data_IF_797988802405
#
_entry.id   IF_797988802405
#
_cell.length_a   1.000
_cell.length_b   1.000
_cell.length_c   1.000
_cell.angle_alpha   90.00
_cell.angle_beta   90.00
_cell.angle_gamma   90.00
#
_symmetry.space_group_name_H-M   'P 1'
#
loop_
_entity.id
_entity.type
_entity.pdbx_description
1 polymer ?
#
# COMPACT_ATOMS: atom_id res chain seq x y z
N UNK A 1 -0.63 13.76 6.35
CA UNK A 1 0.27 12.44 6.52
C UNK A 1 0.84 12.30 5.50
N UNK A 2 2.08 11.68 5.78
CA UNK A 2 3.09 11.36 4.53
C UNK A 2 2.79 9.72 4.16
N UNK A 3 2.97 9.08 3.04
CA UNK A 3 3.08 8.15 2.47
C UNK A 3 4.21 7.94 1.50
N UNK A 4 5.00 7.01 2.44
CA UNK A 4 6.32 6.99 1.25
C UNK A 4 6.92 5.15 0.75
N UNK A 5 6.77 5.45 -0.68
CA UNK A 5 7.09 4.37 -1.17
C UNK A 5 9.16 4.22 -1.72
N UNK A 6 9.38 2.83 -1.46
CA UNK A 6 10.58 2.94 -2.24
C UNK A 6 10.74 1.05 -2.97
N UNK A 7 10.84 1.59 -4.27
CA UNK A 7 11.36 0.11 -4.94
C UNK A 7 12.35 -0.44 -5.14
N UNK A 8 12.50 -1.75 -4.96
CA UNK A 8 13.62 -2.67 -4.43
C UNK A 8 13.35 -3.61 -5.82
N UNK A 9 14.84 -3.40 -6.62
CA UNK A 9 16.09 -3.27 -6.03
C UNK A 9 15.59 -1.27 -6.82
N UNK A 10 16.65 -0.51 -6.04
CA UNK A 10 16.87 1.14 -6.39
C UNK A 10 16.44 1.12 -8.12
N UNK A 11 16.04 2.12 -8.38
CA UNK A 11 15.59 2.12 -9.89
C UNK A 11 15.80 4.03 -10.41
N UNK A 12 16.06 4.44 -11.07
CA UNK A 12 15.72 5.70 -11.31
C UNK A 12 14.14 5.06 -12.28
N UNK A 13 13.22 6.21 -11.36
CA UNK A 13 12.13 6.79 -11.71
C UNK A 13 11.66 7.58 -12.11
N UNK A 14 12.88 8.86 -11.98
CA UNK A 14 12.44 10.66 -12.28
C UNK A 14 11.55 10.86 -13.38
N UNK A 15 11.99 10.00 -14.43
CA UNK A 15 10.99 9.90 -16.04
C UNK A 15 9.95 9.49 -16.12
N UNK A 16 9.33 8.37 -15.32
CA UNK A 16 8.62 7.19 -15.18
C UNK A 16 7.19 8.36 -14.63
N UNK A 17 5.92 7.85 -15.05
CA UNK A 17 4.71 8.20 -14.72
C UNK A 17 4.03 7.00 -13.22
N UNK A 18 3.69 8.39 -12.71
CA UNK A 18 3.49 8.00 -11.03
C UNK A 18 1.87 7.86 -11.28
N UNK A 19 0.93 6.68 -11.03
CA UNK A 19 -0.39 7.45 -10.56
C UNK A 19 -0.90 7.00 -8.59
N UNK A 20 -1.12 7.16 -8.19
CA UNK A 20 -1.89 7.20 -6.73
C UNK A 20 -2.98 6.72 -6.68
N UNK A 21 -3.51 6.13 -6.27
CA UNK A 21 -5.70 5.61 -5.86
C UNK A 21 -5.35 4.99 -4.51
N UNK A 22 -6.92 5.34 -4.10
CA UNK A 22 -7.60 5.08 -2.90
C UNK A 22 -8.62 4.27 -3.73
N UNK A 23 -8.51 2.81 -3.72
CA UNK A 23 -10.18 1.97 -3.57
C UNK A 23 -9.60 2.46 -5.16
N UNK A 24 -10.98 3.25 -5.71
CA UNK A 24 -11.13 3.68 -7.42
C UNK A 24 -10.90 5.10 -7.58
N UNK A 25 -10.53 5.38 -6.85
CA UNK A 25 -10.90 7.09 -7.15
C UNK A 25 -8.79 7.51 -6.90
N UNK A 26 -8.15 8.40 -8.00
CA UNK A 26 -7.08 8.54 -8.34
C UNK A 26 -6.91 10.06 -7.43
N UNK A 27 -5.57 9.47 -6.75
CA UNK A 27 -5.59 10.49 -5.49
C UNK A 27 -4.17 11.35 -5.64
N UNK A 28 -3.17 10.85 -6.96
CA UNK A 28 -2.39 11.82 -7.39
C UNK A 28 -1.67 11.20 -8.63
N UNK A 29 -1.69 12.26 -9.37
CA UNK A 29 -0.88 11.51 -10.42
C UNK A 29 0.24 13.13 -11.05
N UNK A 30 1.05 11.87 -11.50
CA UNK A 30 2.74 12.75 -12.00
C UNK A 30 3.11 11.98 -13.38
N UNK A 31 2.91 12.90 -14.23
CA UNK A 31 3.56 12.65 -15.67
C UNK A 31 4.24 13.57 -16.63
N UNK A 32 5.50 13.58 -17.25
CA UNK A 32 5.86 14.20 -17.47
C UNK A 32 6.84 14.82 -17.16
N UNK A 33 6.98 14.60 -16.09
CA UNK A 33 7.91 15.39 -14.97
C UNK A 33 6.89 16.86 -14.30
N UNK A 34 5.51 16.71 -14.47
CA UNK A 34 4.59 17.75 -13.30
C UNK A 34 3.75 16.52 -12.90
N UNK A 35 3.18 17.56 -11.83
CA UNK A 35 1.99 17.16 -11.06
C UNK A 35 1.02 17.15 -12.10
N UNK A 36 -0.25 16.26 -12.50
CA UNK A 36 -1.31 16.13 -13.11
C UNK A 36 -2.22 16.12 -12.35
N UNK A 37 -3.54 17.39 -12.00
CA UNK A 37 -4.60 17.65 -11.71
C UNK A 37 -5.91 16.90 -12.36
N UNK A 38 -5.38 16.59 -13.72
CA UNK A 38 -6.90 16.72 -15.14
C UNK A 38 -7.69 15.08 -14.07
N UNK A 39 -6.99 14.35 -14.37
CA UNK A 39 -7.25 12.90 -13.81
C UNK A 39 -7.52 12.90 -12.30
N UNK A 40 -7.30 14.00 -11.49
CA UNK A 40 -7.62 13.36 -9.78
C UNK A 40 -8.64 13.50 -9.15
N UNK A 41 -9.39 13.13 -8.75
CA UNK A 41 -10.63 12.53 -7.97
C UNK A 41 -10.91 13.83 -7.07
N UNK A 42 -11.53 15.00 -7.18
CA UNK A 42 -12.29 15.95 -6.72
C UNK A 42 -11.74 16.24 -5.30
N UNK A 43 -12.05 15.12 -4.45
CA UNK A 43 -11.89 15.17 -2.95
C UNK A 43 -10.22 15.30 -2.75
N UNK A 44 -9.31 14.93 -3.39
CA UNK A 44 -8.33 15.32 -3.38
C UNK A 44 -7.23 16.48 -4.01
N UNK A 45 -7.67 16.61 -5.57
CA UNK A 45 -7.36 18.12 -5.31
C UNK A 45 -6.74 19.22 -4.32
N UNK A 46 -5.25 19.97 -4.42
CA UNK A 46 -4.91 20.67 -3.98
C UNK A 46 -4.80 20.29 -2.72
N UNK A 47 -5.22 19.35 -2.33
CA UNK A 47 -4.81 18.12 -0.87
C UNK A 47 -3.46 17.40 -1.03
N UNK A 48 -3.03 17.11 -2.35
CA UNK A 48 -1.72 16.03 -2.06
C UNK A 48 -0.55 17.04 -2.76
N UNK A 49 0.85 16.40 -2.33
CA UNK A 49 1.73 16.46 -2.53
C UNK A 49 2.68 15.64 -2.90
N UNK A 50 3.02 15.19 -4.33
CA UNK A 50 4.66 14.60 -3.97
C UNK A 50 5.75 14.87 -4.18
N UNK A 51 6.76 14.71 -2.77
CA UNK A 51 7.97 14.95 -3.06
C UNK A 51 9.27 13.84 -3.97
N UNK A 52 9.51 14.67 -4.71
CA UNK A 52 10.52 14.38 -5.87
C UNK A 52 11.75 13.98 -5.84
N UNK A 53 12.36 14.65 -4.39
CA UNK A 53 13.86 14.32 -4.32
C UNK A 53 14.82 13.34 -4.46
N UNK A 54 13.72 12.21 -3.94
CA UNK A 54 14.57 10.41 -4.55
C UNK A 54 14.15 10.09 -5.48
N UNK A 55 13.24 10.18 -6.23
CA UNK A 55 13.12 9.57 -7.39
C UNK A 55 14.18 9.18 -8.59
N UNK A 56 15.76 8.95 -8.31
CA UNK A 56 16.52 9.14 -8.87
C UNK A 56 16.84 7.92 -8.62
N UNK A 57 16.81 7.22 -7.24
CA UNK A 57 17.32 6.69 -6.07
C UNK A 57 16.17 5.23 -5.98
N UNK A 58 14.40 5.60 -7.10
CA UNK A 58 13.45 4.61 -6.92
C UNK A 58 12.39 5.09 -5.22
N UNK A 59 12.92 6.21 -4.74
CA UNK A 59 12.39 6.64 -3.80
C UNK A 59 11.30 7.68 -3.78
N UNK A 60 9.90 7.71 -3.04
CA UNK A 60 9.23 9.33 -3.05
C UNK A 60 8.15 8.91 -2.06
N UNK A 61 8.09 10.34 -1.88
CA UNK A 61 6.61 10.42 -0.52
C UNK A 61 5.59 11.26 -1.13
N UNK A 62 4.29 11.09 -0.69
CA UNK A 62 3.40 11.51 -1.03
C UNK A 62 2.48 11.94 0.37
N UNK A 63 2.38 13.04 -0.14
CA UNK A 63 1.69 13.95 1.12
C UNK A 63 0.17 14.30 1.60
N UNK A 64 -0.60 13.81 1.97
CA UNK A 64 -1.95 13.97 1.77
C UNK A 64 -2.02 15.13 2.49
N UNK A 65 -2.96 16.48 2.91
CA UNK A 65 -3.10 17.90 3.32
C UNK A 65 -4.49 17.55 3.85
N UNK A 66 -4.74 17.71 5.58
CA UNK A 66 -6.58 18.17 5.89
C UNK A 66 -7.20 17.00 5.91
N UNK A 67 -6.41 16.34 6.32
CA UNK A 67 -6.84 14.49 6.66
C UNK A 67 -8.61 14.51 7.62
N UNK A 68 -9.24 13.88 6.67
CA UNK A 68 -10.58 13.78 7.55
C UNK A 68 -11.29 12.27 7.86
N UNK A 69 -11.89 11.91 8.59
CA UNK A 69 -12.54 10.51 8.84
C UNK A 69 -12.57 9.65 7.38
N UNK A 70 -13.45 10.86 5.89
CA UNK A 70 -13.80 9.89 5.13
C UNK A 70 -12.28 10.08 3.74
N UNK A 71 -11.29 10.27 4.68
CA UNK A 71 -9.80 9.68 3.90
C UNK A 71 -9.27 8.34 4.22
N UNK A 72 -10.16 7.90 5.06
CA UNK A 72 -9.60 6.38 5.65
C UNK A 72 -10.05 5.13 4.31
N UNK A 73 -9.26 4.41 4.29
CA UNK A 73 -9.40 3.34 3.09
C UNK A 73 -7.90 3.00 2.60
N UNK A 74 -7.82 1.89 1.62
CA UNK A 74 -6.23 1.60 1.02
C UNK A 74 -6.19 2.39 0.05
N UNK A 75 -4.40 2.66 -0.11
CA UNK A 75 -3.77 3.77 -0.33
C UNK A 75 -2.75 2.64 -1.28
N UNK A 76 -2.44 2.79 -2.73
CA UNK A 76 -1.37 1.85 -3.53
C UNK A 76 -1.36 3.38 -4.37
N UNK A 77 0.17 2.75 -5.07
CA UNK A 77 0.44 3.86 -6.47
C UNK A 77 1.12 2.63 -7.39
N UNK A 78 0.85 3.13 -8.38
CA UNK A 78 1.53 2.52 -9.55
C UNK A 78 2.96 3.34 -10.66
N UNK A 79 3.12 2.84 -11.13
CA UNK A 79 3.94 3.18 -12.62
C UNK A 79 4.06 2.48 -13.44
N UNK A 80 2.81 3.23 -14.21
CA UNK A 80 1.96 2.49 -15.51
C UNK A 80 2.83 1.79 -16.44
N UNK A 81 4.03 2.52 -16.89
CA UNK A 81 4.59 1.90 -17.98
C UNK A 81 5.71 0.72 -17.83
N UNK A 82 5.88 0.27 -16.67
CA UNK A 82 6.99 -0.56 -15.27
C UNK A 82 5.74 -1.20 -15.19
N UNK A 83 4.81 -1.17 -15.32
CA UNK A 83 3.98 -2.31 -14.47
C UNK A 83 3.95 -2.58 -13.15
N UNK A 84 5.03 -1.64 -12.58
CA UNK A 84 5.39 -1.71 -10.80
C UNK A 84 3.72 -0.97 -10.27
N UNK A 85 3.64 -1.66 -9.07
CA UNK A 85 2.45 -1.54 -8.04
C UNK A 85 2.60 -1.77 -6.81
N UNK A 86 2.78 -0.57 -6.00
CA UNK A 86 3.09 -0.59 -4.21
C UNK A 86 2.00 -1.43 -3.90
N UNK A 87 2.78 -2.21 -2.64
CA UNK A 87 1.66 -2.85 -1.62
C UNK A 87 0.50 -1.51 -1.34
N UNK A 88 -0.44 -2.13 -0.97
CA UNK A 88 -1.47 -1.37 -0.45
C UNK A 88 -1.05 -0.93 1.30
N UNK A 89 -2.08 0.04 1.46
CA UNK A 89 -1.46 0.71 3.00
C UNK A 89 -3.13 1.25 3.41
N UNK A 90 -3.42 0.71 4.73
CA UNK A 90 -4.57 1.45 4.88
C UNK A 90 -4.50 2.42 5.99
N UNK A 91 -4.83 3.21 5.52
CA UNK A 91 -4.90 4.60 6.46
C UNK A 91 -6.70 4.50 7.06
N UNK A 92 -6.15 4.73 8.64
CA UNK A 92 -7.24 4.70 9.69
C UNK A 92 -6.89 6.26 10.55
N UNK A 93 -8.24 7.17 10.66
CA UNK A 93 -8.09 8.21 10.53
C UNK A 93 -8.25 7.97 12.45
N UNK A 94 -7.88 7.44 13.62
CA UNK A 94 -8.39 7.29 15.03
C UNK A 94 -8.79 8.96 15.45
N UNK A 95 -10.20 9.00 15.62
CA UNK A 95 -10.41 10.27 16.20
C UNK A 95 -9.70 10.48 17.97
N UNK A 96 -9.32 11.44 18.13
CA UNK A 96 -8.92 11.71 19.78
C UNK A 96 -10.03 11.92 20.12
N UNK A 97 -10.79 11.03 20.49
CA UNK A 97 -11.73 10.51 21.77
C UNK A 97 -11.19 10.27 23.41
N UNK A 98 -10.51 11.54 23.83
CA UNK A 98 -9.60 11.46 24.96
C UNK A 98 -10.69 10.58 26.22
N UNK A 99 -10.79 9.34 25.57
CA UNK A 99 -11.40 8.82 26.75
C UNK A 99 -10.55 8.18 28.07
N UNK A 100 -10.47 8.97 29.19
CA UNK A 100 -9.78 8.31 29.93
C UNK A 100 -10.76 7.37 30.82
N UNK A 101 -10.52 6.50 30.72
CA UNK A 101 -11.09 4.83 31.42
C UNK A 101 -10.14 4.28 32.08
N UNK A 102 -9.42 4.96 33.46
CA UNK A 102 -9.15 3.95 34.29
C UNK A 102 -9.93 2.67 34.16
N UNK A 103 -8.70 1.69 33.85
CA UNK A 103 -9.23 0.57 34.51
C UNK A 103 -8.04 -0.61 34.76
N UNK A 104 -7.73 -0.57 35.62
CA UNK A 104 -7.14 -1.71 36.96
C UNK A 104 -8.16 -2.92 37.01
N UNK A 105 -7.08 -4.10 37.20
CA UNK A 105 -7.14 -5.54 36.29
C UNK A 105 -7.84 -6.62 36.52
N UNK A 106 -7.30 -7.42 35.64
CA UNK A 106 -7.73 -9.30 36.29
C UNK A 106 -7.69 -10.41 35.38
N UNK A 107 -7.04 -10.89 34.76
CA UNK A 107 -6.95 -12.29 34.94
C UNK A 107 -7.79 -12.87 34.17
N UNK A 108 -7.71 -14.15 33.52
CA UNK A 108 -6.54 -14.92 33.20
C UNK A 108 -6.83 -16.21 32.46
N UNK A 109 -5.79 -17.15 32.54
CA UNK A 109 -6.27 -18.72 31.66
C UNK A 109 -6.50 -18.37 30.30
N UNK A 110 -5.74 -19.05 29.16
CA UNK A 110 -4.77 -20.41 28.82
C UNK A 110 -6.30 -21.41 28.33
N UNK A 111 -5.59 -22.21 27.60
CA UNK A 111 -5.83 -23.57 27.09
C UNK A 111 -5.80 -23.57 25.84
N UNK A 112 -5.05 -23.92 24.63
CA UNK A 112 -4.80 -25.05 24.45
C UNK A 112 -5.60 -26.18 23.75
N UNK A 113 -5.10 -26.83 22.73
CA UNK A 113 -5.03 -27.62 21.89
C UNK A 113 -6.55 -27.73 20.99
N UNK A 114 -6.62 -27.89 19.60
CA UNK A 114 -6.13 -28.72 18.67
C UNK A 114 -7.50 -28.87 17.91
N UNK A 115 -7.49 -29.04 16.90
CA UNK A 115 -7.68 -30.17 15.53
C UNK A 115 -6.83 -29.93 14.47
N UNK A 116 -5.51 -30.89 14.27
CA UNK A 116 -5.03 -31.88 13.22
C UNK A 116 -6.47 -32.41 13.25
N UNK A 117 -6.22 -33.02 11.91
CA UNK A 117 -6.90 -33.76 11.46
C UNK A 117 -7.98 -33.09 10.60
N UNK A 118 -7.55 -33.12 8.76
CA UNK A 118 -7.32 -34.30 7.95
C UNK A 118 -6.40 -33.91 6.95
N UNK A 119 -5.38 -34.72 6.99
CA UNK A 119 -4.10 -34.89 5.74
C UNK A 119 -4.36 -36.27 5.62
N UNK A 120 -4.60 -36.36 3.99
CA UNK A 120 -4.73 -37.83 3.05
C UNK A 120 -6.16 -37.49 1.93
N UNK A 121 -5.92 -36.71 1.08
CA UNK A 121 -6.57 -37.05 -0.11
C UNK A 121 -6.17 -35.77 -1.18
N UNK A 122 -5.40 -36.58 -2.27
CA UNK A 122 -5.15 -35.76 -3.66
C UNK A 122 -3.90 -35.55 -4.12
N UNK A 123 -2.55 -36.04 -3.81
CA UNK A 123 -1.01 -35.81 -3.82
C UNK A 123 -0.82 -35.96 -4.94
N UNK A 124 -1.73 -36.45 -6.47
CA UNK A 124 -0.83 -36.87 -7.53
C UNK A 124 -1.66 -35.38 -8.79
N UNK A 125 -2.61 -35.33 -8.34
CA UNK A 125 -3.38 -33.95 -9.48
C UNK A 125 -3.47 -33.00 -9.21
N UNK A 126 -3.17 -32.75 -7.32
CA UNK A 126 -2.51 -31.54 -6.92
C UNK A 126 -1.24 -30.73 -7.18
N UNK A 127 0.14 -31.84 -7.97
CA UNK A 127 1.33 -31.56 -7.86
C UNK A 127 1.34 -30.70 -9.17
N UNK A 128 0.44 -31.55 -10.29
CA UNK A 128 1.07 -31.34 -11.83
C UNK A 128 -0.41 -29.70 -11.80
N UNK A 129 -1.61 -29.62 -11.07
CA UNK A 129 -1.78 -28.00 -10.84
C UNK A 129 -0.89 -27.23 -10.61
N UNK A 130 -0.38 -27.52 -9.32
CA UNK A 130 0.60 -26.41 -8.66
C UNK A 130 1.78 -26.44 -9.31
N UNK A 131 2.30 -27.46 -10.09
CA UNK A 131 3.34 -26.68 -11.29
C UNK A 131 2.82 -25.67 -12.20
N UNK A 132 1.43 -25.99 -12.88
CA UNK A 132 0.93 -25.42 -13.77
C UNK A 132 0.39 -23.98 -13.23
N UNK A 133 -0.11 -23.74 -11.97
CA UNK A 133 -0.13 -22.35 -11.04
C UNK A 133 1.29 -22.00 -10.79
N UNK A 134 2.27 -22.85 -10.75
CA UNK A 134 3.55 -22.23 -10.29
C UNK A 134 4.26 -21.20 -11.54
N UNK A 135 3.97 -21.95 -12.71
CA UNK A 135 4.37 -21.14 -13.93
C UNK A 135 3.56 -19.94 -14.29
N UNK A 136 2.21 -19.89 -13.80
CA UNK A 136 1.41 -18.76 -14.40
C UNK A 136 1.80 -17.64 -13.23
N UNK A 137 2.36 -17.95 -12.36
CA UNK A 137 2.62 -16.99 -11.23
C UNK A 137 4.20 -16.31 -11.56
N UNK A 138 5.08 -16.79 -12.20
CA UNK A 138 6.47 -15.87 -12.34
C UNK A 138 6.31 -15.23 -13.70
N UNK A 139 5.10 -14.92 -14.34
CA UNK A 139 5.37 -14.03 -15.42
C UNK A 139 5.48 -12.22 -15.22
N UNK A 140 4.78 -11.54 -14.52
CA UNK A 140 5.30 -10.56 -14.17
C UNK A 140 5.31 -9.87 -12.50
N UNK A 141 6.79 -10.33 -11.96
CA UNK A 141 7.09 -10.56 -11.12
C UNK A 141 8.03 -8.96 -11.15
N UNK A 142 7.12 -8.02 -11.33
CA UNK A 142 7.83 -6.58 -11.44
C UNK A 142 8.42 -6.22 -10.14
N UNK A 143 9.71 -5.13 -9.77
CA UNK A 143 10.38 -5.06 -8.23
C UNK A 143 9.21 -4.23 -7.74
N UNK A 144 8.65 -4.95 -5.94
CA UNK A 144 7.51 -4.37 -5.44
C UNK A 144 8.07 -2.69 -4.92
N UNK A 145 7.42 -1.97 -5.23
CA UNK A 145 7.20 -0.58 -4.56
C UNK A 145 6.62 -1.24 -2.82
N UNK A 146 7.58 -0.55 -1.85
CA UNK A 146 6.97 -0.76 -0.89
C UNK A 146 6.52 0.12 -0.13
N UNK A 147 5.62 0.33 0.10
CA UNK A 147 4.64 1.70 0.52
C UNK A 147 4.28 1.66 2.24
N UNK A 148 4.99 2.59 2.23
CA UNK A 148 4.95 2.59 4.24
C UNK A 148 3.84 4.17 4.23
N UNK A 149 3.94 4.18 5.88
CA UNK A 149 3.21 5.53 6.45
C UNK A 149 4.35 6.11 7.42
N UNK A 150 4.94 7.17 6.88
CA UNK A 150 5.91 8.11 8.18
C UNK A 150 5.03 8.70 9.03
N UNK A 151 4.74 7.72 10.42
CA UNK A 151 4.02 9.15 11.38
C UNK A 151 5.03 9.90 11.79
N UNK A 152 6.19 10.56 11.99
CA UNK A 152 7.14 11.38 12.00
C UNK A 152 6.52 12.78 11.38
N UNK A 153 5.82 12.60 10.49
CA UNK A 153 5.65 14.30 9.91
C UNK A 153 4.06 14.25 10.04
N UNK A 154 3.77 15.21 11.06
CA UNK A 154 2.66 15.27 11.59
C UNK A 154 2.50 17.14 12.20
#
# INVERSE_FOLDING_TARGET
>A
MVLSCAVEPSLDIKADSLECKRDDDIVHVYRSRWDDPSSQHQKFKNRTVLDRQNLEDGSFSLTLKNITKEDEGNYSCCFPMRGIVSSAISLTVVSQMNKETNKDPGSGLSSGLIALIALIGLGLGVGLLILAWKNRAALSRSPPCILRRNPAVL
#
